data_IF_429726799539
#
_entry.id   IF_429726799539
#
_cell.length_a   1.000
_cell.length_b   1.000
_cell.length_c   1.000
_cell.angle_alpha   90.00
_cell.angle_beta   90.00
_cell.angle_gamma   90.00
#
_symmetry.space_group_name_H-M   'P 1'
#
loop_
_entity.id
_entity.type
_entity.pdbx_description
1 polymer ?
#
# COMPACT_ATOMS: atom_id res chain seq x y z
N UNK A 1 -29.22 -6.30 27.24
CA UNK A 1 -28.26 -7.47 26.88
C UNK A 1 -28.35 -7.59 24.95
N UNK A 2 -27.60 -7.63 24.59
CA UNK A 2 -27.83 -7.44 22.48
C UNK A 2 -26.94 -8.98 22.64
N UNK A 3 -27.35 -9.73 22.00
CA UNK A 3 -26.14 -11.12 21.51
C UNK A 3 -25.59 -10.83 20.79
N UNK A 4 -24.25 -10.97 20.91
CA UNK A 4 -23.13 -10.75 19.84
C UNK A 4 -23.44 -12.04 18.25
N UNK A 5 -23.92 -11.45 17.46
CA UNK A 5 -23.93 -11.78 16.81
C UNK A 5 -22.91 -13.23 16.32
N UNK A 6 -23.22 -14.19 15.72
CA UNK A 6 -21.86 -15.00 15.41
C UNK A 6 -21.31 -14.63 14.15
N UNK A 7 -20.16 -14.58 14.04
CA UNK A 7 -19.31 -14.13 13.22
C UNK A 7 -19.68 -15.39 12.20
N UNK A 8 -20.38 -13.92 10.98
CA UNK A 8 -20.58 -14.73 9.70
C UNK A 8 -19.23 -15.74 8.66
N UNK A 9 -19.05 -16.44 8.24
CA UNK A 9 -18.00 -17.33 7.70
C UNK A 9 -17.43 -16.22 6.71
N UNK A 10 -15.72 -16.17 6.60
CA UNK A 10 -15.08 -15.74 5.86
C UNK A 10 -15.27 -16.05 4.22
N UNK A 11 -15.91 -14.96 3.35
CA UNK A 11 -15.70 -15.24 2.05
C UNK A 11 -14.39 -15.33 1.49
N UNK A 12 -13.86 -16.79 0.66
CA UNK A 12 -12.44 -16.36 0.48
C UNK A 12 -12.35 -15.19 -0.56
N UNK A 13 -11.08 -15.22 -0.08
CA UNK A 13 -10.43 -13.66 -1.69
C UNK A 13 -10.29 -14.65 -2.79
N UNK A 14 -10.63 -14.05 -4.00
CA UNK A 14 -9.70 -14.58 -4.52
C UNK A 14 -8.48 -14.78 -5.21
N UNK A 15 -8.12 -15.74 -5.84
CA UNK A 15 -6.49 -15.99 -5.81
C UNK A 15 -5.79 -15.13 -6.08
N UNK A 16 -4.91 -14.80 -6.12
CA UNK A 16 -3.92 -13.58 -6.65
C UNK A 16 -2.72 -14.81 -6.60
N UNK A 17 -2.01 -14.30 -8.20
CA UNK A 17 -1.10 -14.89 -8.73
C UNK A 17 0.38 -14.42 -7.84
N UNK A 18 0.25 -13.30 -7.40
CA UNK A 18 1.03 -12.40 -6.67
C UNK A 18 1.56 -12.74 -5.42
N UNK A 19 3.26 -12.98 -5.32
CA UNK A 19 3.31 -13.77 -3.83
C UNK A 19 4.37 -12.54 -3.10
N UNK A 20 4.08 -12.06 -1.63
CA UNK A 20 4.54 -10.78 -1.29
C UNK A 20 5.89 -11.57 -0.61
N UNK A 21 7.33 -10.77 -1.00
CA UNK A 21 8.41 -11.04 -0.13
C UNK A 21 8.08 -10.86 1.21
N UNK A 22 8.79 -12.12 1.71
CA UNK A 22 9.03 -12.46 3.56
C UNK A 22 9.03 -10.89 3.75
N UNK A 23 8.56 -9.91 4.88
CA UNK A 23 8.96 -8.56 5.97
C UNK A 23 10.21 -8.94 6.83
N UNK A 24 10.92 -8.27 6.46
CA UNK A 24 12.29 -8.51 7.72
C UNK A 24 12.29 -6.98 8.15
N UNK A 25 11.38 -6.11 8.58
CA UNK A 25 11.20 -4.97 8.71
C UNK A 25 11.00 -4.56 10.53
N UNK A 26 10.63 -3.81 10.74
CA UNK A 26 10.00 -3.65 12.69
C UNK A 26 8.76 -4.28 12.52
N UNK A 27 8.32 -4.79 13.89
CA UNK A 27 7.04 -5.14 13.63
C UNK A 27 6.22 -3.95 14.31
N UNK A 28 4.48 -4.38 13.94
CA UNK A 28 3.70 -3.32 14.25
C UNK A 28 3.90 -2.87 15.25
N UNK A 29 4.20 -3.09 16.41
CA UNK A 29 4.59 -2.67 17.92
C UNK A 29 5.57 -1.11 17.85
N UNK A 30 6.95 -1.82 17.65
CA UNK A 30 7.95 -1.03 17.10
C UNK A 30 7.26 0.20 16.40
N UNK A 31 6.82 -0.14 14.59
CA UNK A 31 5.90 0.68 14.16
C UNK A 31 5.52 1.67 15.05
N UNK A 32 4.55 1.31 15.84
CA UNK A 32 3.47 2.37 16.54
C UNK A 32 4.17 2.76 17.81
N UNK A 33 4.91 2.37 18.11
CA UNK A 33 5.96 3.59 19.18
C UNK A 33 6.39 4.27 18.59
N UNK A 34 7.56 4.17 17.20
CA UNK A 34 8.35 4.76 16.54
C UNK A 34 7.31 6.17 16.17
N UNK A 35 6.31 5.84 15.35
CA UNK A 35 5.10 7.08 15.64
C UNK A 35 4.68 7.47 16.68
N UNK A 36 4.40 7.34 17.84
CA UNK A 36 4.18 8.11 19.05
C UNK A 36 5.79 9.42 19.18
N UNK A 37 6.74 8.85 18.69
CA UNK A 37 7.75 9.38 19.26
C UNK A 37 8.27 10.58 18.53
N UNK A 38 7.89 10.28 17.16
CA UNK A 38 8.36 11.27 15.73
C UNK A 38 7.64 11.43 15.49
N UNK A 39 6.44 11.49 15.68
CA UNK A 39 5.40 12.31 13.96
C UNK A 39 4.33 13.00 15.22
N UNK A 40 4.02 14.08 14.80
CA UNK A 40 2.72 14.47 14.91
C UNK A 40 1.81 13.98 15.37
N UNK A 41 1.09 14.19 16.36
CA UNK A 41 -0.05 13.49 16.76
C UNK A 41 -1.79 14.12 16.02
N UNK A 42 -1.69 15.10 14.82
CA UNK A 42 -2.06 15.26 14.07
C UNK A 42 -2.64 14.36 12.76
N UNK A 43 -1.46 13.51 12.64
CA UNK A 43 -2.05 12.74 12.03
C UNK A 43 -2.82 11.37 12.49
N UNK A 44 -3.87 11.61 11.81
CA UNK A 44 -4.87 10.25 12.30
C UNK A 44 -4.57 8.97 11.47
N UNK A 45 -4.95 7.60 12.67
CA UNK A 45 -4.99 6.62 11.82
C UNK A 45 -6.78 6.56 11.33
N UNK A 46 -6.93 5.74 10.91
CA UNK A 46 -8.54 5.88 10.34
C UNK A 46 -8.90 4.14 11.28
N UNK A 47 -7.98 3.46 11.66
CA UNK A 47 -8.74 1.96 12.44
C UNK A 47 -8.52 2.31 13.41
N UNK A 48 -9.13 1.41 14.67
CA UNK A 48 -8.78 1.35 15.93
C UNK A 48 -7.47 0.09 16.07
N UNK A 49 -7.34 -0.70 15.37
CA UNK A 49 -6.84 -1.82 15.27
C UNK A 49 -5.58 -1.50 13.88
N UNK A 50 -4.81 -0.36 14.33
CA UNK A 50 -3.49 -0.37 12.80
C UNK A 50 -2.86 -1.74 12.40
N UNK A 51 -3.24 -1.59 11.10
CA UNK A 51 -2.96 -2.77 10.04
C UNK A 51 -1.43 -2.40 9.49
N UNK A 52 -0.15 -2.76 9.86
CA UNK A 52 0.95 -2.63 9.22
C UNK A 52 0.92 -3.25 7.39
N UNK A 53 0.63 -2.33 6.69
CA UNK A 53 0.99 -2.87 5.14
C UNK A 53 1.96 -2.42 4.96
N UNK A 54 2.85 -3.50 4.43
CA UNK A 54 4.14 -3.48 3.92
C UNK A 54 4.00 -3.96 2.54
N UNK A 55 3.22 -4.40 1.85
CA UNK A 55 3.83 -4.58 0.16
C UNK A 55 1.91 -4.34 -0.37
N UNK A 56 2.07 -4.04 -1.37
CA UNK A 56 0.60 -4.01 -2.29
C UNK A 56 0.95 -4.22 -3.92
N UNK A 57 -0.25 -5.08 -4.23
CA UNK A 57 -0.11 -5.18 -5.84
C UNK A 57 -1.61 -5.54 -6.56
N UNK A 58 -1.91 -5.08 -7.61
CA UNK A 58 -3.55 -4.60 -7.87
C UNK A 58 -4.38 -3.79 -6.78
N UNK A 59 -5.62 -5.15 -6.79
CA UNK A 59 -6.91 -4.40 -5.80
C UNK A 59 -6.31 -5.12 -4.29
N UNK A 60 -4.83 -6.02 -4.13
CA UNK A 60 -4.65 -6.10 -2.69
C UNK A 60 -3.31 -5.49 -2.07
N UNK A 61 -3.70 -5.63 -0.89
CA UNK A 61 -2.15 -5.35 0.37
C UNK A 61 -2.27 -6.15 1.24
N UNK A 62 -0.78 -6.52 1.61
CA UNK A 62 -0.38 -8.10 2.28
C UNK A 62 0.18 -6.71 3.44
N UNK A 63 0.11 -7.29 5.04
CA UNK A 63 0.77 -6.77 6.07
C UNK A 63 1.92 -7.61 6.33
N UNK A 64 2.35 -6.96 7.53
CA UNK A 64 3.75 -7.63 8.24
C UNK A 64 3.90 -9.47 8.28
N UNK A 65 2.79 -9.91 8.70
CA UNK A 65 2.74 -11.15 8.64
C UNK A 65 2.58 -11.94 7.40
N UNK A 66 2.44 -10.88 6.01
CA UNK A 66 2.22 -11.72 4.97
C UNK A 66 0.55 -12.34 4.48
N UNK A 67 -0.48 -11.46 5.48
CA UNK A 67 -2.04 -11.59 5.30
C UNK A 67 -2.43 -11.26 4.15
N UNK A 68 -2.71 -11.20 3.44
CA UNK A 68 -3.97 -10.70 2.11
C UNK A 68 -4.92 -10.08 2.73
N UNK A 69 -5.67 -8.74 2.08
CA UNK A 69 -6.29 -8.24 2.11
C UNK A 69 -6.62 -7.20 0.72
N UNK A 70 -7.82 -7.41 0.73
CA UNK A 70 -8.74 -6.69 -0.42
C UNK A 70 -8.26 -4.71 -0.19
N UNK A 71 -7.98 -4.33 -0.90
CA UNK A 71 -8.51 -2.87 -0.43
C UNK A 71 -9.36 -2.03 -1.03
N UNK A 72 -10.57 -1.91 -0.25
CA UNK A 72 -11.77 -1.58 -0.45
C UNK A 72 -11.68 0.40 -0.17
N UNK A 73 -10.61 0.66 0.30
CA UNK A 73 -10.17 2.29 0.60
C UNK A 73 -9.36 3.06 -0.60
N UNK A 74 -8.56 2.24 -1.06
CA UNK A 74 -8.00 2.90 -2.08
C UNK A 74 -7.40 3.78 -2.24
N UNK A 75 -7.10 4.10 -1.32
CA UNK A 75 -5.92 5.35 -0.97
C UNK A 75 -7.00 6.58 -0.88
N UNK A 76 -7.93 6.60 -0.03
CA UNK A 76 -9.18 7.92 -0.20
C UNK A 76 -9.53 8.31 -1.92
N UNK A 77 -10.10 6.82 -2.85
CA UNK A 77 -10.45 6.78 -3.89
C UNK A 77 -9.08 7.52 -5.04
N UNK A 78 -7.50 7.15 -4.28
CA UNK A 78 -6.62 6.98 -5.06
C UNK A 78 -6.04 6.47 -5.87
N UNK A 79 -5.96 5.09 -5.81
CA UNK A 79 -5.71 3.83 -6.32
C UNK A 79 -6.14 3.44 -7.28
N UNK A 80 -6.91 4.02 -8.47
CA UNK A 80 -8.16 3.45 -8.97
C UNK A 80 -7.14 2.56 -9.87
N UNK A 81 -6.19 1.99 -10.30
CA UNK A 81 -5.78 1.23 -11.17
C UNK A 81 -4.94 -0.10 -10.41
N UNK A 82 -5.49 -0.07 -8.84
CA UNK A 82 -4.55 -0.48 -8.19
C UNK A 82 -3.42 -0.65 -7.86
N UNK A 83 -2.35 -0.67 -6.73
CA UNK A 83 -1.29 -0.94 -6.00
C UNK A 83 0.17 -1.82 -7.31
N UNK A 84 0.82 -0.45 -7.35
CA UNK A 84 2.25 -1.33 -8.22
C UNK A 84 2.06 -2.20 -9.48
N UNK A 85 0.64 -1.45 -10.20
CA UNK A 85 0.23 -2.05 -11.54
C UNK A 85 1.55 -2.11 -12.71
N UNK A 86 1.96 -3.32 -12.87
CA UNK A 86 2.99 -3.48 -13.87
C UNK A 86 2.97 -2.79 -14.80
N UNK A 87 2.29 -2.58 -15.66
CA UNK A 87 2.53 -1.55 -17.09
C UNK A 87 3.21 -0.21 -16.36
N UNK A 88 2.50 0.38 -15.07
CA UNK A 88 2.80 1.39 -14.36
C UNK A 88 3.98 1.28 -14.32
N UNK A 89 4.15 0.62 -13.28
CA UNK A 89 5.91 0.09 -12.35
C UNK A 89 6.77 0.33 -13.07
N UNK A 90 6.96 -0.52 -14.62
CA UNK A 90 7.56 -0.81 -15.04
C UNK A 90 8.53 0.23 -16.02
N UNK A 91 7.44 1.56 -16.39
CA UNK A 91 7.67 2.52 -17.29
C UNK A 91 8.06 3.64 -16.17
N UNK A 92 7.66 3.73 -15.20
CA UNK A 92 8.51 4.80 -14.05
C UNK A 92 10.18 4.16 -13.43
N UNK A 93 9.79 2.83 -13.47
CA UNK A 93 11.39 2.53 -13.04
C UNK A 93 12.43 2.68 -14.29
N UNK A 94 11.51 2.77 -15.52
CA UNK A 94 12.84 2.89 -16.43
C UNK A 94 12.97 4.53 -16.72
N UNK A 95 11.88 4.92 -17.00
CA UNK A 95 12.50 6.58 -16.70
C UNK A 95 13.09 7.17 -15.58
N UNK A 96 12.65 6.61 -14.65
CA UNK A 96 13.36 7.43 -13.08
C UNK A 96 15.45 6.68 -13.35
N UNK A 97 15.46 5.62 -13.56
CA UNK A 97 16.52 5.11 -14.07
C UNK A 97 17.62 5.53 -15.36
N UNK A 98 16.68 6.71 -15.69
CA UNK A 98 17.37 7.16 -17.27
C UNK A 98 17.42 8.82 -17.12
N UNK A 99 16.00 9.42 -16.69
CA UNK A 99 16.07 10.70 -16.31
C UNK A 99 15.01 11.20 -15.40
N UNK A 100 15.75 11.58 -14.23
CA UNK A 100 14.10 12.10 -13.40
C UNK A 100 14.33 13.08 -13.39
N UNK A 101 14.64 14.66 -13.92
CA UNK A 101 14.31 15.91 -13.88
C UNK A 101 15.17 16.47 -14.64
N UNK A 102 14.14 17.58 -15.86
CA UNK A 102 14.43 18.31 -16.76
C UNK A 102 13.97 19.74 -16.52
N UNK A 103 14.52 20.43 -17.25
CA UNK A 103 13.24 21.90 -17.50
C UNK A 103 13.52 21.96 -18.65
N UNK A 104 12.57 22.98 -19.28
CA UNK A 104 12.53 23.66 -20.90
C UNK A 104 13.54 25.04 -21.14
N UNK A 105 14.72 24.66 -20.14
CA UNK A 105 15.98 25.39 -21.13
C UNK A 105 16.88 24.04 -21.99
N UNK A 106 15.78 22.92 -21.89
CA UNK A 106 16.73 21.79 -22.54
C UNK A 106 15.68 21.11 -23.41
N UNK A 107 15.64 20.49 -24.49
CA UNK A 107 15.11 19.73 -25.75
C UNK A 107 14.91 18.32 -24.88
N UNK A 108 13.52 18.54 -25.24
CA UNK A 108 13.08 16.86 -24.07
C UNK A 108 11.91 16.55 -25.21
N UNK A 109 12.32 15.26 -26.31
CA UNK A 109 11.23 14.46 -27.45
C UNK A 109 9.80 14.28 -26.97
N UNK A 110 9.28 13.98 -25.64
CA UNK A 110 8.46 13.16 -25.10
C UNK A 110 7.22 14.52 -25.17
N UNK A 111 7.85 16.02 -24.99
CA UNK A 111 6.85 17.33 -24.80
C UNK A 111 7.43 18.17 -26.46
N UNK A 112 7.53 17.06 -27.50
CA UNK A 112 7.65 18.10 -28.50
C UNK A 112 6.00 17.48 -29.06
#
# INVERSE_FOLDING_TARGET
>A
MSAVKPPRARVPLPASSHRPAPYTGPSREEVLNLRREYLNPGILMYYRDPVCIVEGHMQYLWDETGRQYLDAIAGVVTVSIGHCHPKITARVREQVGRLVHTTTIYLHPTIA
#
